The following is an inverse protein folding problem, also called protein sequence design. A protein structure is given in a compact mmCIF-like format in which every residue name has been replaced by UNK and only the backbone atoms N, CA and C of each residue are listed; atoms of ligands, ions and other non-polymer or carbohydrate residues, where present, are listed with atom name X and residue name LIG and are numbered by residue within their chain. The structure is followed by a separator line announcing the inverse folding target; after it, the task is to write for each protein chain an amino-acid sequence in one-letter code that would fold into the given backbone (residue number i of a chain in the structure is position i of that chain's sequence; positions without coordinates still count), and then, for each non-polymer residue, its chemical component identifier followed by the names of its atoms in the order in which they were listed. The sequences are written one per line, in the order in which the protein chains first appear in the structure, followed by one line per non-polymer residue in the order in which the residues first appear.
data_IF_739076036882
#
_entry.id   IF_739076036882
#
_cell.length_a   1.000
_cell.length_b   1.000
_cell.length_c   1.000
_cell.angle_alpha   90.00
_cell.angle_beta   90.00
_cell.angle_gamma   90.00
#
_symmetry.space_group_name_H-M   'P 1'
#
loop_
_entity.id
_entity.type
_entity.pdbx_description
1 polymer ?
#
# COMPACT_ATOMS: atom_id res chain seq x y z
N UNK A 1 20.82 -9.67 -20.13
CA UNK A 1 20.60 -8.58 -18.99
C UNK A 1 22.34 -9.42 -18.00
N UNK A 2 23.23 -8.05 -17.88
CA UNK A 2 24.26 -8.44 -16.72
C UNK A 2 23.58 -8.11 -15.52
N UNK A 3 23.51 -9.25 -14.93
CA UNK A 3 23.38 -10.12 -13.40
C UNK A 3 24.50 -9.06 -12.41
N UNK A 4 24.13 -8.90 -11.17
CA UNK A 4 25.13 -8.55 -10.00
C UNK A 4 25.11 -8.43 -8.84
N UNK A 5 25.49 -8.67 -7.84
CA UNK A 5 24.94 -8.82 -6.28
C UNK A 5 25.10 -7.38 -5.60
N UNK A 6 23.94 -7.14 -4.31
CA UNK A 6 23.75 -6.80 -3.71
C UNK A 6 23.54 -7.04 -2.48
N UNK A 7 23.63 -6.76 -1.32
CA UNK A 7 23.73 -7.14 0.08
C UNK A 7 22.25 -6.74 0.87
N UNK A 8 21.37 -7.22 1.94
CA UNK A 8 20.42 -6.58 2.26
C UNK A 8 20.14 -7.60 3.87
N UNK A 9 21.10 -6.94 4.60
CA UNK A 9 20.90 -7.35 5.98
C UNK A 9 21.93 -8.01 6.40
N UNK A 10 23.08 -8.25 5.27
CA UNK A 10 24.14 -8.99 5.27
C UNK A 10 23.96 -10.32 4.47
N UNK A 11 22.88 -10.46 4.06
CA UNK A 11 22.51 -11.68 2.94
C UNK A 11 22.65 -11.16 1.24
N UNK A 12 23.90 -11.65 0.46
CA UNK A 12 24.22 -11.80 -1.18
C UNK A 12 22.80 -12.09 -1.09
N UNK A 13 22.47 -10.96 -2.24
CA UNK A 13 21.24 -11.27 -3.13
C UNK A 13 21.76 -10.95 -4.97
N UNK A 14 21.46 -11.83 -6.31
CA UNK A 14 21.13 -11.49 -7.36
C UNK A 14 20.16 -10.26 -7.33
N UNK A 15 20.91 -9.31 -8.53
CA UNK A 15 20.12 -8.11 -8.70
C UNK A 15 20.38 -8.10 -10.59
N UNK A 16 19.33 -7.13 -11.41
CA UNK A 16 19.73 -7.50 -12.64
C UNK A 16 19.67 -5.78 -12.95
N UNK A 17 20.65 -5.05 -14.11
CA UNK A 17 20.05 -4.06 -14.59
C UNK A 17 18.74 -3.64 -14.70
N UNK A 18 18.26 -2.32 -14.09
CA UNK A 18 17.27 -1.65 -14.39
C UNK A 18 15.99 -1.97 -13.15
N UNK A 19 16.22 -2.73 -12.35
CA UNK A 19 15.75 -3.62 -11.39
C UNK A 19 15.83 -2.54 -9.96
N UNK A 20 14.54 -2.14 -9.36
CA UNK A 20 14.41 -1.73 -8.00
C UNK A 20 15.41 -2.68 -6.98
N UNK A 21 15.78 -2.04 -5.43
CA UNK A 21 15.90 -2.96 -4.78
C UNK A 21 15.13 -3.32 -4.35
N UNK A 22 13.64 -2.86 -3.76
CA UNK A 22 12.22 -3.79 -4.07
C UNK A 22 12.31 -5.11 -4.41
N UNK A 23 12.18 -4.88 -6.76
CA UNK A 23 12.37 -5.62 -6.85
C UNK A 23 13.22 -7.07 -6.59
N UNK A 24 14.40 -6.65 -6.66
CA UNK A 24 15.36 -7.60 -6.13
C UNK A 24 15.57 -8.22 -4.55
N UNK A 25 14.77 -7.84 -4.30
CA UNK A 25 14.45 -8.35 -2.45
C UNK A 25 13.17 -9.32 -2.50
N UNK A 26 12.20 -9.06 -3.60
CA UNK A 26 11.41 -9.55 -3.51
C UNK A 26 11.03 -11.23 -4.56
N UNK A 27 12.18 -11.06 -5.42
CA UNK A 27 12.98 -12.23 -6.24
C UNK A 27 13.79 -12.97 -5.01
N UNK A 28 14.41 -12.40 -4.30
CA UNK A 28 15.20 -13.31 -3.49
C UNK A 28 14.49 -13.57 -2.07
N UNK A 29 13.29 -13.88 -2.00
CA UNK A 29 12.36 -14.09 -0.81
C UNK A 29 12.16 -12.81 0.48
N UNK A 30 13.17 -12.05 0.06
CA UNK A 30 13.35 -10.88 1.44
C UNK A 30 11.72 -9.49 1.11
N UNK A 31 10.97 -9.54 1.60
CA UNK A 31 10.08 -8.49 1.84
C UNK A 31 10.57 -7.68 2.47
N UNK A 32 10.19 -6.39 1.84
CA UNK A 32 10.38 -4.47 2.15
C UNK A 32 8.87 -4.05 2.26
N UNK A 33 8.32 -3.83 3.45
CA UNK A 33 7.32 -3.42 3.81
C UNK A 33 6.94 -2.47 2.66
N UNK A 34 6.30 -2.23 2.37
CA UNK A 34 5.04 -1.37 1.20
C UNK A 34 3.96 -0.91 1.70
N UNK A 35 2.99 0.56 0.77
CA UNK A 35 1.86 0.26 1.18
C UNK A 35 1.27 1.02 -0.58
N UNK A 36 2.04 1.79 -1.06
CA UNK A 36 1.82 2.40 -2.03
C UNK A 36 2.12 1.88 -3.02
N UNK A 37 3.01 0.94 -3.20
CA UNK A 37 3.79 -0.24 -4.15
C UNK A 37 2.90 -1.38 -4.38
N UNK A 38 2.45 -1.86 -5.55
CA UNK A 38 1.57 -2.57 -5.94
C UNK A 38 1.77 -3.29 -7.26
N UNK A 39 2.16 -4.68 -7.66
CA UNK A 39 2.74 -5.55 -8.76
C UNK A 39 1.33 -4.89 -9.86
N UNK A 40 1.69 -4.69 -10.85
CA UNK A 40 1.66 -4.42 -12.36
C UNK A 40 1.21 -2.57 -12.26
N UNK A 41 1.81 -2.44 -10.94
CA UNK A 41 1.57 -0.30 -11.01
C UNK A 41 2.97 0.21 -11.04
N UNK A 42 2.82 0.99 -11.54
CA UNK A 42 4.50 1.77 -11.83
C UNK A 42 4.65 2.54 -10.28
N UNK A 43 5.90 1.98 -10.18
CA UNK A 43 6.32 3.09 -9.03
C UNK A 43 6.04 4.34 -8.19
N UNK A 44 5.45 4.98 -6.91
CA UNK A 44 5.36 6.43 -6.52
C UNK A 44 6.26 6.52 -5.55
N UNK A 45 6.83 5.67 -4.93
CA UNK A 45 7.97 5.85 -3.59
C UNK A 45 6.92 7.05 -2.58
N UNK A 46 6.01 7.23 -2.64
CA UNK A 46 4.68 8.31 -1.77
C UNK A 46 4.80 8.22 -0.23
N UNK A 47 4.26 6.73 -0.03
CA UNK A 47 3.88 6.18 1.08
C UNK A 47 5.45 6.29 2.39
N UNK A 48 6.61 5.86 1.51
CA UNK A 48 7.90 5.92 2.14
C UNK A 48 7.68 4.85 3.26
N UNK A 49 6.54 3.75 3.34
CA UNK A 49 6.91 2.73 4.71
C UNK A 49 8.02 1.62 3.96
N UNK A 50 8.46 1.68 2.44
CA UNK A 50 9.53 0.85 1.85
C UNK A 50 11.09 1.36 2.63
N UNK A 51 11.35 2.50 2.71
CA UNK A 51 12.60 3.39 3.38
C UNK A 51 13.53 2.35 4.11
N UNK A 52 14.71 2.17 3.41
CA UNK A 52 16.02 1.27 3.65
C UNK A 52 16.88 2.24 3.68
N UNK A 53 18.22 1.83 4.23
CA UNK A 53 19.51 2.67 4.04
C UNK A 53 19.92 1.81 2.89
N UNK A 54 20.41 2.29 1.88
CA UNK A 54 21.39 2.00 0.67
C UNK A 54 22.65 3.06 1.19
N UNK A 55 23.66 1.92 1.21
CA UNK A 55 24.82 2.77 1.47
C UNK A 55 24.96 3.97 2.65
N UNK A 56 24.27 3.74 3.69
CA UNK A 56 24.48 4.79 4.79
C UNK A 56 23.13 5.61 4.16
N UNK A 57 22.32 6.10 3.13
CA UNK A 57 21.56 7.28 2.70
C UNK A 57 19.83 6.51 2.80
N UNK A 58 18.82 7.08 3.77
CA UNK A 58 17.39 6.76 3.98
C UNK A 58 16.72 6.97 2.35
N UNK A 59 16.66 5.64 1.31
CA UNK A 59 16.04 6.01 0.11
C UNK A 59 14.46 5.06 0.29
N UNK A 60 14.28 4.94 -0.68
CA UNK A 60 12.60 4.47 -0.81
C UNK A 60 12.71 3.17 -1.88
N UNK A 61 13.38 1.77 -1.10
CA UNK A 61 13.43 0.72 -2.15
C UNK A 61 12.29 0.94 -3.15
N UNK A 62 11.42 0.70 -3.32
CA UNK A 62 10.24 0.94 -4.39
C UNK A 62 10.81 1.74 -5.81
N UNK A 63 11.67 2.62 -5.59
CA UNK A 63 12.44 3.47 -6.48
C UNK A 63 13.77 3.83 -6.74
N UNK A 64 14.48 3.34 -5.73
CA UNK A 64 15.70 3.17 -6.08
C UNK A 64 16.22 2.27 -6.67
N UNK A 65 17.12 2.35 -7.72
CA UNK A 65 17.72 1.05 -8.30
C UNK A 65 18.73 0.48 -7.72
N UNK A 66 18.79 -0.37 -7.73
CA UNK A 66 20.10 -1.64 -7.44
C UNK A 66 21.08 -1.31 -8.22
N UNK A 67 22.68 -1.40 -7.56
CA UNK A 67 23.74 -1.03 -8.35
C UNK A 67 24.54 -2.13 -7.78
N UNK A 68 26.19 -2.31 -8.62
CA UNK A 68 26.61 -3.52 -7.84
C UNK A 68 27.42 -2.90 -6.65
N UNK A 69 27.58 -3.98 -5.61
CA UNK A 69 27.80 -4.06 -4.31
C UNK A 69 27.01 -3.32 -3.40
N UNK A 70 26.01 -2.79 -3.65
CA UNK A 70 25.48 -1.78 -2.91
C UNK A 70 25.02 -2.34 -1.65
N UNK A 71 25.15 -1.49 -0.71
CA UNK A 71 24.84 -2.77 0.96
C UNK A 71 23.52 -1.71 1.53
N UNK A 72 22.79 -2.67 1.72
CA UNK A 72 21.45 -2.45 2.43
C UNK A 72 20.80 -2.99 3.59
N UNK A 73 20.45 -2.07 4.43
CA UNK A 73 19.43 -2.05 5.77
C UNK A 73 18.47 -2.05 5.93
N UNK A 74 17.93 -3.26 5.82
CA UNK A 74 15.93 -3.20 6.05
C UNK A 74 15.13 -3.50 7.16
N UNK A 75 16.30 -4.62 8.25
CA UNK A 75 15.31 -4.61 9.54
C UNK A 75 16.74 -3.91 10.54
N UNK A 76 16.83 -2.99 10.97
CA UNK A 76 17.35 -2.00 12.05
C UNK A 76 16.38 -1.62 12.66
N UNK A 77 16.62 -1.44 14.49
CA UNK A 77 15.61 -0.38 14.83
C UNK A 77 14.92 0.78 14.84
N UNK A 78 16.11 1.40 14.12
CA UNK A 78 15.91 2.51 13.51
C UNK A 78 14.92 2.62 12.32
N UNK A 79 14.77 1.84 11.82
CA UNK A 79 13.83 1.63 10.22
C UNK A 79 12.66 1.05 10.88
N UNK A 80 12.53 0.08 11.80
CA UNK A 80 11.68 -0.20 12.20
C UNK A 80 10.65 0.83 13.51
N UNK A 81 11.65 1.53 13.97
CA UNK A 81 10.73 2.75 14.51
C UNK A 81 10.29 3.74 13.49
N UNK A 82 11.14 4.12 12.49
CA UNK A 82 10.68 4.67 11.28
C UNK A 82 9.09 4.08 10.75
N UNK A 83 9.02 2.79 10.07
CA UNK A 83 7.85 2.69 9.55
C UNK A 83 6.98 2.46 10.69
N UNK A 84 7.00 2.40 11.93
CA UNK A 84 5.43 2.55 13.17
C UNK A 84 5.17 3.55 12.98
N UNK A 85 6.33 4.68 12.63
CA UNK A 85 5.65 6.25 12.95
C UNK A 85 4.99 6.80 11.89
N UNK A 86 5.37 6.30 10.74
CA UNK A 86 4.94 6.34 9.25
C UNK A 86 2.80 5.69 9.58
N UNK A 87 3.35 4.75 9.55
CA UNK A 87 1.78 3.46 9.90
C UNK A 87 1.23 4.59 10.93
N UNK A 88 1.72 4.80 11.75
CA UNK A 88 0.84 5.25 12.98
C UNK A 88 0.51 6.89 12.55
N UNK A 89 0.73 7.75 11.63
CA UNK A 89 1.02 9.05 11.47
C UNK A 89 -0.56 8.44 10.28
N UNK A 90 -0.49 7.67 9.43
CA UNK A 90 -1.26 7.16 8.55
C UNK A 90 -2.78 6.96 9.21
N UNK A 91 -2.51 6.11 10.22
CA UNK A 91 -3.67 5.40 10.87
C UNK A 91 -4.74 7.29 11.74
N UNK A 92 -3.98 7.79 11.93
CA UNK A 92 -4.31 8.98 12.46
C UNK A 92 -4.58 10.20 12.02
N UNK A 93 -4.38 10.01 10.32
CA UNK A 93 -4.92 10.78 9.24
C UNK A 93 -6.11 10.46 8.62
N UNK A 94 -6.44 9.22 9.45
CA UNK A 94 -8.03 8.54 8.45
C UNK A 94 -8.53 8.15 9.79
N UNK A 95 -9.76 7.84 9.01
CA UNK A 95 -10.98 6.88 9.77
C UNK A 95 -11.15 5.56 10.00
N UNK A 96 -9.88 4.66 10.56
CA UNK A 96 -9.62 3.56 10.65
C UNK A 96 -10.31 2.78 11.93
N UNK A 97 -11.41 2.89 11.95
CA UNK A 97 -11.96 2.11 12.98
C UNK A 97 -12.20 0.51 12.47
N UNK A 98 -11.14 -0.37 12.76
CA UNK A 98 -11.13 -1.63 11.95
C UNK A 98 -11.89 -2.93 12.37
N UNK A 99 -12.36 -2.65 13.57
CA UNK A 99 -13.90 -3.64 14.16
C UNK A 99 -15.24 -3.13 13.50
N UNK A 100 -15.69 -2.26 12.71
CA UNK A 100 -16.70 -2.25 11.88
C UNK A 100 -16.43 -1.84 10.29
N UNK A 101 -15.52 -2.45 9.78
CA UNK A 101 -14.74 -1.69 8.40
C UNK A 101 -14.96 -2.99 7.82
N UNK A 102 -15.45 -2.88 6.73
CA UNK A 102 -15.72 -3.98 5.49
C UNK A 102 -14.58 -4.78 4.99
N UNK A 103 -13.44 -3.65 5.01
CA UNK A 103 -12.16 -4.21 5.14
C UNK A 103 -10.88 -5.01 5.79
N UNK A 104 -11.57 -5.00 7.41
CA UNK A 104 -10.97 -5.53 8.11
C UNK A 104 -10.36 -6.91 7.89
N UNK A 105 -9.17 -7.49 8.11
CA UNK A 105 -8.76 -8.89 7.99
C UNK A 105 -8.33 -8.72 6.31
N UNK A 106 -8.73 -7.73 5.76
CA UNK A 106 -7.88 -7.75 3.95
C UNK A 106 -7.58 -6.76 3.95
N UNK A 107 -7.34 -5.64 4.99
CA UNK A 107 -6.79 -4.39 4.85
C UNK A 107 -5.03 -4.66 4.61
N UNK A 108 -4.51 -4.04 4.20
CA UNK A 108 -2.58 -3.53 4.18
C UNK A 108 -2.40 -3.12 5.00
N UNK A 109 -3.62 -1.81 5.75
CA UNK A 109 -2.63 -0.96 6.56
C UNK A 109 -2.54 -1.68 7.89
N UNK A 110 -3.82 -2.33 7.67
CA UNK A 110 -4.05 -3.24 9.75
C UNK A 110 -3.23 -4.27 9.64
N UNK A 111 -2.90 -5.36 8.57
CA UNK A 111 -2.15 -6.33 8.38
C UNK A 111 -0.42 -5.40 8.59
N UNK A 112 0.23 -4.36 8.29
CA UNK A 112 0.93 -3.81 8.08
C UNK A 112 1.29 -3.45 10.11
N UNK A 113 -0.08 -2.78 10.69
CA UNK A 113 0.54 -2.55 11.81
C UNK A 113 0.63 -4.04 12.72
N UNK A 114 -0.01 -5.19 12.38
CA UNK A 114 0.26 -6.62 12.91
C UNK A 114 1.75 -6.95 12.58
N UNK A 115 2.47 -6.75 11.28
CA UNK A 115 3.53 -6.98 10.71
C UNK A 115 4.86 -6.00 11.82
N UNK A 116 4.31 -5.09 12.06
CA UNK A 116 5.24 -4.23 12.90
C UNK A 116 5.02 -3.82 14.29
N UNK A 117 4.58 -4.87 15.02
CA UNK A 117 3.73 -5.13 16.37
C UNK A 117 3.17 -4.12 17.28
N UNK A 118 2.41 -2.66 16.22
CA UNK A 118 1.71 -2.03 16.62
C UNK A 118 0.36 -2.47 17.23
N UNK A 119 0.07 -2.61 18.17
CA UNK A 119 -1.03 -3.17 19.60
C UNK A 119 -1.74 -1.72 20.49
N UNK A 120 -0.40 -0.66 19.94
CA UNK A 120 -0.86 0.39 21.15
C UNK A 120 -1.45 2.19 20.46
N UNK A 121 -1.58 2.89 20.61
CA UNK A 121 -2.49 4.24 20.05
C UNK A 121 -1.47 4.57 19.34
N UNK A 122 -1.20 5.36 18.73
CA UNK A 122 -0.22 6.22 18.77
C UNK A 122 0.13 7.57 18.79
N UNK A 123 1.44 8.11 19.24
CA UNK A 123 1.85 9.29 19.54
C UNK A 123 1.45 10.31 19.06
N UNK A 124 0.92 10.22 18.06
CA UNK A 124 -0.01 11.20 17.03
C UNK A 124 -0.77 11.48 17.24
N UNK A 125 -1.33 12.73 17.23
CA UNK A 125 -2.86 13.47 17.54
C UNK A 125 -4.06 12.87 16.38
N UNK A 126 -4.76 12.12 16.69
CA UNK A 126 -5.61 12.06 15.59
C UNK A 126 -6.49 13.26 14.96
N UNK A 127 -6.45 13.20 13.71
CA UNK A 127 -7.02 14.13 12.77
C UNK A 127 -8.56 13.87 11.86
N UNK A 128 -9.25 14.33 13.03
CA UNK A 128 -10.91 13.54 12.48
C UNK A 128 -10.78 14.15 11.36
N UNK A 129 -11.16 13.31 10.12
CA UNK A 129 -11.54 13.39 9.08
C UNK A 129 -13.40 13.47 8.84
N UNK A 130 -13.79 14.68 8.22
CA UNK A 130 -14.98 14.68 8.11
C UNK A 130 -15.01 15.09 6.37
N UNK A 131 -15.23 13.88 5.75
CA UNK A 131 -15.19 14.00 4.27
C UNK A 131 -16.79 13.03 4.10
N UNK A 132 -17.71 13.48 3.02
CA UNK A 132 -19.01 12.97 2.70
C UNK A 132 -19.08 11.43 2.40
N UNK A 133 -19.59 10.30 2.54
CA UNK A 133 -19.24 9.12 1.87
C UNK A 133 -19.67 9.03 0.74
N UNK A 134 -19.34 9.04 -0.55
CA UNK A 134 -20.00 8.92 -2.04
C UNK A 134 -20.47 7.72 -2.07
N UNK A 135 -21.27 7.17 -2.06
CA UNK A 135 -22.30 5.79 -2.32
C UNK A 135 -23.41 5.98 -3.51
N UNK A 136 -23.18 6.94 -4.28
CA UNK A 136 -24.15 7.33 -5.64
C UNK A 136 -24.08 6.20 -6.56
N UNK A 137 -22.70 5.25 -7.00
CA UNK A 137 -22.31 4.43 -7.67
C UNK A 137 -23.31 3.29 -6.94
N UNK A 138 -23.55 2.49 -7.94
CA UNK A 138 -24.77 1.23 -8.00
C UNK A 138 -23.89 0.37 -7.14
N UNK A 139 -22.66 -0.10 -7.24
CA UNK A 139 -21.87 -1.24 -7.14
C UNK A 139 -20.44 -0.95 -5.94
N UNK A 140 -19.96 0.00 -6.16
CA UNK A 140 -18.83 1.09 -5.40
C UNK A 140 -19.47 2.01 -4.10
N UNK A 141 -18.71 2.22 -2.76
CA UNK A 141 -19.05 3.45 -2.19
C UNK A 141 -17.38 4.11 -2.08
N UNK A 142 -17.43 5.36 -2.00
CA UNK A 142 -16.41 5.77 -2.31
C UNK A 142 -15.80 6.39 -0.12
N UNK A 143 -15.29 5.92 0.45
CA UNK A 143 -14.89 6.58 1.94
C UNK A 143 -13.71 6.94 2.00
N UNK A 144 -13.53 8.62 1.41
CA UNK A 144 -11.98 8.69 1.74
C UNK A 144 -11.99 9.53 2.90
N UNK A 145 -12.64 9.40 4.14
CA UNK A 145 -11.84 9.37 5.20
C UNK A 145 -11.11 8.18 5.47
N UNK A 146 -10.99 7.19 4.55
CA UNK A 146 -10.36 6.01 5.05
C UNK A 146 -8.89 6.17 3.85
N UNK A 147 -8.41 6.86 3.57
CA UNK A 147 -8.20 7.30 2.03
C UNK A 147 -6.84 7.19 2.37
N UNK A 148 -5.30 6.56 2.35
CA UNK A 148 -3.94 6.82 3.09
C UNK A 148 -3.27 7.76 1.87
N UNK A 149 -3.98 7.66 1.11
CA UNK A 149 -3.31 8.72 -0.22
C UNK A 149 -2.16 8.04 -0.97
N UNK A 150 -2.53 6.55 -0.83
CA UNK A 150 -1.48 5.43 -1.54
C UNK A 150 -1.40 5.86 -3.31
N UNK A 151 -2.13 6.26 -4.29
CA UNK A 151 -2.39 6.83 -5.51
C UNK A 151 -2.57 5.12 -6.25
N UNK A 152 -2.61 3.99 -5.84
CA UNK A 152 -2.52 2.71 -6.65
C UNK A 152 -4.23 2.97 -7.38
N UNK A 153 -5.32 3.36 -7.06
CA UNK A 153 -6.47 3.56 -8.07
C UNK A 153 -6.38 4.58 -8.71
N UNK A 154 -5.23 5.59 -8.48
CA UNK A 154 -5.14 6.31 -9.54
C UNK A 154 -4.33 5.94 -10.63
N UNK A 155 -3.38 5.58 -9.99
CA UNK A 155 -2.70 4.60 -11.56
C UNK A 155 -2.86 3.44 -11.99
N UNK A 156 -3.73 2.73 -11.21
CA UNK A 156 -4.73 1.47 -11.73
C UNK A 156 -5.55 2.11 -13.16
N UNK A 157 -6.42 3.08 -12.64
CA UNK A 157 -7.01 3.76 -13.57
C UNK A 157 -6.54 4.58 -14.89
N UNK A 158 -5.44 4.71 -14.63
CA UNK A 158 -4.73 5.35 -15.98
C UNK A 158 -3.60 4.40 -16.50
N UNK A 159 -2.99 3.49 -15.68
CA UNK A 159 -2.24 3.16 -16.47
C UNK A 159 -2.85 1.54 -17.06
N UNK A 160 -3.71 1.12 -16.35
CA UNK A 160 -4.22 -0.35 -16.45
C UNK A 160 -5.52 -0.34 -17.41
N UNK A 161 -6.40 0.29 -16.47
CA UNK A 161 -7.63 0.51 -17.37
C UNK A 161 -7.67 1.80 -18.35
N UNK A 162 -6.74 2.81 -18.66
CA UNK A 162 -6.58 3.54 -19.87
C UNK A 162 -7.83 4.49 -19.36
N UNK A 163 -8.72 4.73 -18.70
CA UNK A 163 -10.05 5.39 -18.34
C UNK A 163 -9.42 6.53 -17.92
N UNK A 164 -8.48 6.76 -16.47
CA UNK A 164 -8.32 7.64 -16.01
C UNK A 164 -9.06 8.24 -14.76
N UNK A 165 -10.50 7.42 -14.14
CA UNK A 165 -11.20 7.32 -13.60
C UNK A 165 -11.39 8.02 -12.18
N UNK A 166 -10.12 7.93 -11.44
CA UNK A 166 -9.66 8.38 -10.32
C UNK A 166 -8.88 9.44 -10.32
N UNK A 167 -8.98 10.51 -9.66
CA UNK A 167 -7.88 11.57 -9.98
C UNK A 167 -7.43 12.08 -8.19
N UNK A 168 -6.52 12.80 -8.07
CA UNK A 168 -6.19 13.42 -7.01
C UNK A 168 -6.83 14.94 -7.03
N UNK A 169 -7.87 15.41 -6.11
CA UNK A 169 -8.44 16.84 -5.71
C UNK A 169 -7.76 17.29 -4.41
N UNK A 170 -7.76 18.79 -4.79
CA UNK A 170 -7.51 19.41 -3.01
C UNK A 170 -6.12 19.84 -2.89
N UNK A 171 -5.27 20.30 -2.63
CA UNK A 171 -3.61 20.14 -1.93
C UNK A 171 -3.82 20.04 -0.31
N UNK A 172 -2.71 19.49 0.28
CA UNK A 172 -2.49 19.91 1.44
C UNK A 172 -3.22 19.28 2.18
N UNK A 173 -3.69 18.88 3.56
CA UNK A 173 -4.51 18.32 4.34
C UNK A 173 -6.16 17.95 3.50
N UNK A 174 -6.34 18.76 2.85
CA UNK A 174 -7.72 18.72 1.95
C UNK A 174 -8.02 18.10 0.54
N UNK A 175 -5.80 17.36 -0.06
CA UNK A 175 -6.10 16.46 -0.89
C UNK A 175 -6.28 14.93 -0.58
N UNK A 176 -7.42 14.45 -1.66
CA UNK A 176 -7.99 13.64 -1.26
C UNK A 176 -8.35 12.69 -2.53
N UNK A 177 -8.66 11.54 -2.96
CA UNK A 177 -9.33 10.75 -4.26
C UNK A 177 -10.35 11.37 -4.82
N UNK A 178 -10.97 11.54 -5.61
CA UNK A 178 -12.23 11.74 -6.23
C UNK A 178 -12.26 11.39 -7.37
N UNK A 179 -13.67 10.91 -8.05
CA UNK A 179 -13.54 10.76 -9.25
C UNK A 179 -13.79 11.89 -10.55
N UNK A 180 -13.02 11.30 -11.64
CA UNK A 180 -13.00 12.20 -12.37
C UNK A 180 -14.11 12.59 -13.36
N UNK A 181 -14.55 13.76 -13.08
CA UNK A 181 -16.10 14.28 -13.40
C UNK A 181 -16.91 14.49 -12.23
N UNK A 182 -18.27 14.73 -12.37
CA UNK A 182 -19.02 15.16 -11.63
C UNK A 182 -19.26 14.38 -10.73
N UNK A 183 -19.71 13.25 -10.42
CA UNK A 183 -19.81 12.27 -9.96
C UNK A 183 -19.33 10.96 -9.60
N UNK A 184 -19.56 10.06 -8.97
CA UNK A 184 -19.38 8.90 -8.94
C UNK A 184 -20.36 8.35 -9.43
N UNK A 185 -21.31 8.77 -9.51
CA UNK A 185 -22.76 8.10 -9.86
C UNK A 185 -22.47 8.68 -11.64
N UNK A 186 -21.79 9.11 -11.78
CA UNK A 186 -22.21 9.88 -13.63
C UNK A 186 -20.62 9.53 -14.34
N UNK A 187 -19.80 8.46 -13.85
CA UNK A 187 -18.79 7.65 -14.46
C UNK A 187 -19.74 6.32 -14.97
N UNK A 188 -19.67 6.67 -15.84
CA UNK A 188 -20.08 5.53 -16.96
C UNK A 188 -19.58 4.53 -17.11
N UNK A 189 -18.56 4.35 -16.40
CA UNK A 189 -17.54 2.58 -16.23
C UNK A 189 -18.63 1.83 -15.87
N UNK A 190 -18.93 1.13 -16.67
CA UNK A 190 -19.40 -0.12 -16.62
C UNK A 190 -18.80 -0.70 -15.54
N UNK A 191 -19.02 -1.62 -13.99
CA UNK A 191 -18.59 -2.13 -13.12
C UNK A 191 -17.45 -2.80 -13.51
N UNK A 192 -17.53 -3.95 -14.41
CA UNK A 192 -16.39 -4.21 -15.13
C UNK A 192 -15.00 -3.47 -15.05
N UNK A 193 -15.20 -1.85 -15.29
CA UNK A 193 -14.13 -1.10 -15.56
C UNK A 193 -13.31 -0.63 -14.08
N UNK A 194 -14.04 -0.27 -12.98
CA UNK A 194 -13.45 -0.38 -11.92
C UNK A 194 -12.88 -1.53 -11.12
N UNK A 195 -13.01 -2.90 -11.83
CA UNK A 195 -12.52 -4.00 -10.84
C UNK A 195 -11.14 -3.85 -10.27
N UNK A 196 -10.53 -3.36 -11.09
CA UNK A 196 -8.71 -3.31 -10.84
C UNK A 196 -8.80 -2.15 -9.89
N UNK A 197 -9.09 -0.94 -10.62
CA UNK A 197 -9.13 0.33 -9.30
C UNK A 197 -9.64 0.19 -7.83
N UNK A 198 -10.69 -0.59 -7.57
CA UNK A 198 -11.09 -0.99 -6.85
C UNK A 198 -10.28 -2.20 -5.72
N UNK A 199 -9.87 -3.13 -6.31
CA UNK A 199 -9.22 -4.10 -6.01
C UNK A 199 -7.55 -3.89 -5.45
N UNK A 200 -6.89 -3.13 -6.15
CA UNK A 200 -5.81 -2.41 -5.80
C UNK A 200 -6.00 -1.26 -4.46
N UNK A 201 -7.07 -0.92 -4.15
CA UNK A 201 -6.99 -0.03 -2.64
C UNK A 201 -6.97 -1.20 -1.65
N UNK A 202 -5.40 -0.54 -1.09
CA UNK A 202 -4.92 -1.39 0.41
C UNK A 202 -5.39 -0.92 1.86
N UNK A 203 -6.72 -0.60 1.51
CA UNK A 203 -7.78 -0.39 2.23
C UNK A 203 -9.08 -0.27 2.38
N UNK A 204 -9.95 0.26 3.25
CA UNK A 204 -11.74 0.14 3.16
C UNK A 204 -12.14 1.67 2.27
N UNK A 205 -11.05 2.56 1.84
CA UNK A 205 -11.16 3.67 1.02
C UNK A 205 -12.84 3.16 0.20
N UNK A 206 -12.05 2.78 -1.22
CA UNK A 206 -13.13 1.89 -2.53
C UNK A 206 -13.20 0.52 -1.69
N UNK A 207 -14.62 0.46 -1.56
CA UNK A 207 -15.71 -0.39 -1.22
C UNK A 207 -17.05 -0.92 -2.19
N UNK A 208 -16.46 -2.50 -2.32
CA UNK A 208 -17.91 -2.66 -3.20
C UNK A 208 -18.86 -3.78 -2.32
N UNK A 209 -20.13 -2.72 -2.70
CA UNK A 209 -21.68 -2.72 -2.16
C UNK A 209 -21.59 -4.28 -2.18
N UNK A 210 -22.17 -4.48 -1.00
CA UNK A 210 -22.57 -6.16 -1.11
C UNK A 210 -21.88 -6.95 -0.83
N UNK A 211 -20.30 -6.19 -1.03
CA UNK A 211 -19.25 -7.92 -0.79
C UNK A 211 -18.48 -7.76 1.07
N UNK A 212 -19.31 -6.73 1.65
CA UNK A 212 -18.33 -6.35 2.81
C UNK A 212 -18.82 -7.99 3.85
N UNK A 213 -17.88 -8.02 4.50
CA UNK A 213 -18.20 -9.00 5.64
C UNK A 213 -18.54 -10.58 5.20
N UNK A 214 -18.54 -10.92 3.71
CA UNK A 214 -18.75 -11.77 3.40
C UNK A 214 -17.83 -12.95 3.53
N UNK A 215 -16.07 -12.95 3.63
CA UNK A 215 -15.08 -13.89 4.53
C UNK A 215 -15.44 -13.80 5.33
N UNK A 216 -15.82 -15.16 5.97
CA UNK A 216 -15.31 -15.62 7.39
C UNK A 216 -13.83 -14.99 8.23
N UNK A 217 -14.26 -14.56 9.57
CA UNK A 217 -12.94 -14.40 10.05
C UNK A 217 -12.45 -16.02 10.27
N UNK A 218 -10.88 -16.05 10.03
CA UNK A 218 -9.91 -16.76 10.28
C UNK A 218 -10.44 -17.50 8.46
N UNK A 219 -10.41 -16.77 7.41
CA UNK A 219 -10.43 -16.75 5.86
C UNK A 219 -10.06 -15.89 5.23
N UNK A 220 -9.56 -14.67 6.14
CA UNK A 220 -9.56 -13.63 5.24
C UNK A 220 -7.76 -13.35 4.89
N UNK A 221 -7.46 -12.59 3.94
CA UNK A 221 -6.03 -12.41 3.39
C UNK A 221 -4.81 -12.48 4.72
N UNK A 222 -5.24 -11.99 5.67
CA UNK A 222 -4.11 -11.31 7.05
C UNK A 222 -4.57 -12.06 8.44
N UNK A 223 -5.47 -13.12 8.22
CA UNK A 223 -5.83 -13.93 9.65
C UNK A 223 -5.28 -14.83 9.56
N UNK A 224 -4.22 -15.76 9.17
CA UNK A 224 -3.27 -16.61 9.35
C UNK A 224 -2.23 -16.21 9.24
N UNK A 225 -1.63 -15.19 7.97
CA UNK A 225 -0.06 -14.87 7.99
C UNK A 225 -0.35 -13.28 8.29
N UNK A 226 1.28 -13.20 8.29
CA UNK A 226 1.71 -11.76 8.47
C UNK A 226 1.66 -11.30 6.60
N UNK A 227 1.28 -9.60 6.63
CA UNK A 227 1.38 -9.43 4.76
C UNK A 227 3.15 -9.36 4.73
N UNK A 228 3.32 -9.58 3.56
CA UNK A 228 4.67 -10.44 2.91
C UNK A 228 4.92 -12.21 3.55
N UNK A 229 4.01 -12.82 3.78
CA UNK A 229 4.38 -13.89 3.76
C UNK A 229 4.71 -15.22 2.66
N UNK A 230 3.92 -14.29 1.28
CA UNK A 230 4.13 -14.91 0.20
C UNK A 230 5.72 -14.59 -0.71
N UNK A 231 5.90 -13.36 -0.16
CA UNK A 231 7.14 -13.51 -0.60
C UNK A 231 7.90 -14.41 -0.05
N UNK A 232 8.16 -14.02 1.05
CA UNK A 232 9.41 -14.80 2.36
C UNK A 232 9.10 -16.12 2.16
N UNK A 233 7.96 -16.78 1.18
CA UNK A 233 7.67 -17.86 1.65
C UNK A 233 8.73 -18.84 0.28
N UNK A 234 8.93 -18.05 -0.87
CA UNK A 234 10.13 -18.08 -1.39
C UNK A 234 11.38 -18.68 -1.14
N UNK A 235 11.76 -18.52 0.08
CA UNK A 235 12.77 -18.35 0.59
C UNK A 235 13.63 -19.53 1.41
N UNK A 236 12.02 -20.24 1.57
CA UNK A 236 11.86 -21.57 2.39
C UNK A 236 12.01 -22.66 1.03
N UNK A 237 11.60 -22.48 0.26
CA UNK A 237 11.96 -23.35 -1.03
C UNK A 237 13.34 -23.67 -1.75
#
# INVERSE_FOLDING_TARGET
MSGFTITIDGVKIAAKEGQTIMEAADEAGIYIPRLCDHEGLRHQGGCRVCTVKADGRSVAACTQPASPDLSVENETPHISKLRRDLVGMLFNEGNHLCPICEASGNCELQAMAYRLGMTEPTKFPYLEPCRPLDASHPDIALDTNRCISCGRCVRASQDVDGKGTFGYVGRGIHRHIAANGADLADTDAAVTDFAISAEVCPVGCIIRKREGFTRPIGTRDYDDHLIGHEIEKKRDE
#
